data_IF_618522588221
#
_entry.id   IF_618522588221
#
_cell.length_a   1.000
_cell.length_b   1.000
_cell.length_c   1.000
_cell.angle_alpha   90.00
_cell.angle_beta   90.00
_cell.angle_gamma   90.00
#
_symmetry.space_group_name_H-M   'P 1'
#
loop_
_entity.id
_entity.type
_entity.pdbx_description
1 polymer ?
#
# COMPACT_ATOMS: atom_id res chain seq x y z
N UNK A 1 19.67 20.73 -29.49
CA UNK A 1 19.05 19.81 -28.35
C UNK A 1 17.48 19.62 -29.11
N UNK A 2 16.94 18.33 -29.44
CA UNK A 2 16.03 17.98 -29.24
C UNK A 2 14.59 18.63 -28.96
N UNK A 3 13.87 19.10 -29.36
CA UNK A 3 12.39 19.70 -29.87
C UNK A 3 11.72 19.68 -27.99
N UNK A 4 12.31 19.65 -26.67
CA UNK A 4 11.08 19.36 -25.86
C UNK A 4 9.81 20.13 -25.61
N UNK A 5 9.27 19.38 -25.09
CA UNK A 5 7.86 20.01 -24.81
C UNK A 5 7.69 21.65 -23.23
N UNK A 6 9.22 21.35 -22.89
CA UNK A 6 9.65 21.93 -21.72
C UNK A 6 10.99 22.65 -21.83
N UNK A 7 11.21 23.78 -22.23
CA UNK A 7 12.65 24.30 -22.26
C UNK A 7 13.29 23.85 -21.17
N UNK A 8 14.82 22.66 -21.05
CA UNK A 8 15.64 22.48 -20.63
C UNK A 8 15.66 23.67 -18.93
N UNK A 9 16.07 24.98 -19.44
CA UNK A 9 16.75 25.93 -18.50
C UNK A 9 15.30 26.04 -17.39
N UNK A 10 14.11 26.50 -17.94
CA UNK A 10 12.92 26.35 -16.85
C UNK A 10 12.94 24.98 -16.16
N UNK A 11 13.32 23.52 -16.87
CA UNK A 11 12.35 22.65 -16.24
C UNK A 11 13.69 22.49 -14.83
N UNK A 12 15.21 22.88 -15.40
CA UNK A 12 16.14 22.77 -13.89
C UNK A 12 16.39 23.68 -13.25
N UNK A 13 15.65 25.13 -13.66
CA UNK A 13 15.59 25.96 -12.33
C UNK A 13 14.20 25.26 -11.15
N UNK A 14 13.18 25.04 -11.79
CA UNK A 14 11.91 24.50 -10.90
C UNK A 14 12.51 23.38 -10.22
N UNK A 15 13.44 22.57 -10.91
CA UNK A 15 14.50 21.30 -10.39
C UNK A 15 15.02 21.38 -8.96
N UNK A 16 15.73 23.12 -9.47
CA UNK A 16 17.18 23.08 -8.32
C UNK A 16 16.28 24.15 -6.84
N UNK A 17 14.73 24.50 -7.31
CA UNK A 17 14.32 25.66 -6.39
C UNK A 17 13.67 24.00 -5.49
N UNK A 18 13.71 23.28 -5.81
CA UNK A 18 13.30 22.34 -4.69
C UNK A 18 14.44 21.25 -3.38
N UNK A 19 15.86 22.20 -3.98
CA UNK A 19 16.73 21.80 -3.36
C UNK A 19 16.85 19.94 -2.97
N UNK A 20 16.32 19.75 -3.81
CA UNK A 20 16.61 18.06 -3.96
C UNK A 20 18.42 17.64 -4.87
N UNK A 21 18.92 17.16 -3.21
CA UNK A 21 20.67 16.81 -3.58
C UNK A 21 20.71 15.71 -5.00
N UNK A 22 19.96 15.09 -5.66
CA UNK A 22 19.46 13.90 -6.54
C UNK A 22 18.07 13.91 -6.46
N UNK A 23 17.74 14.44 -7.64
CA UNK A 23 16.49 14.31 -8.06
C UNK A 23 15.60 12.46 -8.15
N UNK A 24 16.66 11.68 -9.06
CA UNK A 24 16.76 10.04 -8.69
C UNK A 24 16.37 9.69 -7.56
N UNK A 25 16.28 10.50 -6.67
CA UNK A 25 15.66 10.03 -4.97
C UNK A 25 14.39 11.07 -4.84
N UNK A 26 13.64 11.57 -5.31
CA UNK A 26 13.09 12.21 -5.31
C UNK A 26 11.85 11.76 -4.90
N UNK A 27 10.93 12.08 -4.08
CA UNK A 27 9.51 11.23 -3.46
C UNK A 27 8.52 12.05 -4.79
N UNK A 28 7.62 10.62 -4.49
CA UNK A 28 6.05 11.01 -5.36
C UNK A 28 5.77 12.33 -5.14
N UNK A 29 5.65 12.71 -4.01
CA UNK A 29 5.18 14.06 -3.56
C UNK A 29 5.86 15.38 -4.21
N UNK A 30 7.21 15.39 -3.98
CA UNK A 30 7.76 15.93 -5.13
C UNK A 30 7.83 16.09 -6.29
N UNK A 31 7.75 14.63 -7.07
CA UNK A 31 7.91 14.95 -8.32
C UNK A 31 5.89 15.22 -8.65
N UNK A 32 5.45 14.94 -7.96
CA UNK A 32 3.94 15.97 -8.50
C UNK A 32 4.18 17.04 -7.89
N UNK A 33 4.54 17.60 -7.11
CA UNK A 33 5.02 18.81 -6.87
C UNK A 33 5.69 19.77 -7.89
N UNK A 34 6.83 19.77 -8.63
CA UNK A 34 7.59 19.56 -9.87
C UNK A 34 6.73 19.75 -10.89
N UNK A 35 6.02 18.58 -11.12
CA UNK A 35 5.08 18.50 -12.32
C UNK A 35 4.05 19.37 -12.52
N UNK A 36 3.63 19.56 -11.31
CA UNK A 36 2.53 20.69 -11.56
C UNK A 36 2.66 22.25 -11.25
N UNK A 37 3.84 22.32 -10.74
CA UNK A 37 4.95 23.67 -11.04
C UNK A 37 5.40 23.81 -12.58
N UNK A 38 5.81 22.74 -13.13
CA UNK A 38 6.10 22.87 -14.24
C UNK A 38 5.05 23.71 -15.37
N UNK A 39 3.27 22.93 -15.45
CA UNK A 39 2.60 22.81 -16.17
C UNK A 39 2.16 24.65 -15.66
N UNK A 40 2.06 24.52 -14.97
CA UNK A 40 1.78 26.45 -14.29
C UNK A 40 2.26 27.49 -15.26
N UNK A 41 3.71 26.94 -15.13
CA UNK A 41 4.62 28.03 -15.57
C UNK A 41 4.55 27.61 -17.26
N UNK A 42 4.65 26.94 -17.61
CA UNK A 42 4.79 26.56 -18.87
C UNK A 42 3.77 26.45 -20.01
N UNK A 43 2.44 26.19 -19.18
CA UNK A 43 1.03 25.75 -19.79
C UNK A 43 1.13 24.85 -20.28
N UNK A 44 2.00 23.80 -20.15
CA UNK A 44 1.87 22.65 -20.88
C UNK A 44 1.59 21.57 -20.25
N UNK A 45 0.25 20.43 -19.94
CA UNK A 45 -0.25 19.69 -19.61
C UNK A 45 0.57 18.53 -19.67
N UNK A 46 0.64 17.60 -18.30
CA UNK A 46 1.57 16.75 -18.37
C UNK A 46 0.33 15.22 -18.17
N UNK A 47 1.24 14.20 -18.81
CA UNK A 47 0.24 12.78 -18.33
C UNK A 47 0.86 12.48 -16.87
N UNK A 48 0.17 12.73 -15.68
CA UNK A 48 0.79 12.26 -14.76
C UNK A 48 0.56 10.95 -14.52
N UNK A 49 1.81 10.29 -14.53
CA UNK A 49 2.31 8.65 -14.19
C UNK A 49 2.88 8.51 -12.91
N UNK A 50 3.29 9.53 -12.00
CA UNK A 50 4.08 9.59 -11.19
C UNK A 50 3.65 8.84 -9.89
N UNK A 51 2.01 8.98 -9.81
CA UNK A 51 1.34 8.32 -8.63
C UNK A 51 -0.01 7.73 -9.33
N UNK A 52 0.18 6.54 -8.72
CA UNK A 52 -0.84 4.87 -9.35
C UNK A 52 -2.30 6.10 -8.31
N UNK A 53 -3.17 6.29 -8.97
CA UNK A 53 -4.66 6.49 -8.76
C UNK A 53 -5.28 5.81 -9.96
N UNK A 54 -6.50 4.89 -9.16
CA UNK A 54 -7.80 3.91 -9.51
C UNK A 54 -8.59 4.64 -10.91
N UNK A 55 -8.39 5.20 -10.99
CA UNK A 55 -9.13 6.67 -11.83
C UNK A 55 -10.73 6.14 -12.11
N UNK A 56 -11.20 4.66 -12.14
CA UNK A 56 -12.45 4.26 -11.76
C UNK A 56 -12.73 4.45 -11.04
N UNK A 57 -14.75 4.94 -10.98
CA UNK A 57 -15.50 5.35 -10.57
C UNK A 57 -15.81 4.13 -9.29
N UNK A 58 -16.14 4.01 -8.28
CA UNK A 58 -16.65 3.37 -7.38
C UNK A 58 -18.14 2.84 -7.90
N UNK A 59 -18.41 1.39 -7.98
CA UNK A 59 -19.44 0.46 -8.48
C UNK A 59 -21.07 1.33 -7.97
N UNK A 60 -21.66 1.65 -8.54
CA UNK A 60 -22.88 2.20 -8.15
C UNK A 60 -23.96 1.90 -6.99
N UNK A 61 -23.81 0.62 -7.03
CA UNK A 61 -24.20 -0.43 -6.16
C UNK A 61 -24.04 -0.16 -4.39
N UNK A 62 -22.70 -0.13 -4.54
CA UNK A 62 -21.56 0.23 -3.15
C UNK A 62 -22.40 1.42 -2.41
N UNK A 63 -22.14 2.66 -3.73
CA UNK A 63 -22.65 3.66 -3.35
C UNK A 63 -23.89 3.74 -2.69
N UNK A 64 -24.87 3.40 -2.95
CA UNK A 64 -26.23 3.54 -2.99
C UNK A 64 -26.18 2.68 -1.43
N UNK A 65 -25.62 1.42 -1.08
CA UNK A 65 -25.85 1.03 -0.24
C UNK A 65 -25.04 1.72 0.40
N UNK A 66 -24.14 2.58 0.86
CA UNK A 66 -23.38 3.12 1.92
C UNK A 66 -24.30 4.25 2.17
N UNK A 67 -24.73 5.25 1.55
CA UNK A 67 -25.77 6.26 1.45
C UNK A 67 -27.28 5.46 2.63
N UNK A 68 -27.33 4.48 1.86
CA UNK A 68 -28.65 3.75 2.69
C UNK A 68 -28.47 3.83 4.47
N UNK A 69 -26.96 2.80 4.49
CA UNK A 69 -26.36 2.56 5.73
C UNK A 69 -26.06 3.76 6.79
N UNK A 70 -25.99 5.26 6.38
CA UNK A 70 -25.69 6.03 6.71
C UNK A 70 -27.28 6.89 7.07
N UNK A 71 -27.91 6.55 6.53
CA UNK A 71 -29.66 7.03 6.32
C UNK A 71 -29.98 6.48 7.35
N UNK A 72 -29.50 5.31 7.91
CA UNK A 72 -30.30 4.00 8.44
C UNK A 72 -28.86 4.31 10.34
N UNK A 73 -28.69 5.27 10.00
CA UNK A 73 -27.81 5.86 11.03
C UNK A 73 -26.74 4.86 11.89
N UNK A 74 -26.01 4.32 10.86
CA UNK A 74 -25.22 3.11 11.08
C UNK A 74 -23.29 4.14 11.64
N UNK A 75 -23.44 5.67 11.23
CA UNK A 75 -22.14 6.12 11.79
C UNK A 75 -22.87 6.28 13.39
N UNK A 76 -23.94 6.38 13.71
CA UNK A 76 -24.13 6.45 15.43
C UNK A 76 -23.77 5.03 16.39
N UNK A 77 -23.26 3.98 15.44
CA UNK A 77 -22.99 2.59 16.22
C UNK A 77 -21.21 2.85 16.54
N UNK A 78 -20.92 2.62 17.69
CA UNK A 78 -19.43 2.36 18.07
C UNK A 78 -19.18 0.28 17.36
N UNK A 79 -18.58 0.21 16.50
CA UNK A 79 -18.68 -1.12 16.09
C UNK A 79 -17.29 -2.29 16.99
N UNK A 80 -17.48 -3.63 16.71
CA UNK A 80 -16.62 -4.09 17.37
C UNK A 80 -15.13 -3.81 17.23
N UNK A 81 -14.20 -3.75 18.15
CA UNK A 81 -12.61 -3.92 17.56
C UNK A 81 -12.31 -4.53 16.46
N UNK A 82 -12.76 -5.90 16.24
CA UNK A 82 -12.32 -6.73 15.07
C UNK A 82 -13.29 -6.96 13.88
N UNK A 83 -14.49 -5.66 14.33
CA UNK A 83 -14.85 -6.10 12.66
C UNK A 83 -16.24 -6.43 13.07
N UNK A 84 -17.26 -6.04 12.06
CA UNK A 84 -18.72 -6.58 12.00
C UNK A 84 -18.89 -8.51 11.88
N UNK A 85 -19.40 -8.87 12.29
CA UNK A 85 -19.51 -10.24 11.75
C UNK A 85 -20.06 -10.21 10.02
N UNK A 86 -21.00 -9.57 9.75
CA UNK A 86 -21.12 -9.19 8.65
C UNK A 86 -20.09 -8.85 7.65
N UNK A 87 -19.64 -8.22 7.27
CA UNK A 87 -18.31 -7.69 7.06
C UNK A 87 -16.78 -8.44 7.42
N UNK A 88 -16.94 -9.65 8.43
CA UNK A 88 -15.88 -10.33 8.04
C UNK A 88 -16.33 -11.60 7.05
N UNK A 89 -17.74 -12.23 7.76
CA UNK A 89 -18.56 -12.83 6.22
C UNK A 89 -18.28 -12.71 4.68
N UNK A 90 -18.47 -11.32 4.66
CA UNK A 90 -18.51 -11.17 3.37
C UNK A 90 -16.98 -10.79 2.33
N UNK A 91 -16.25 -10.42 3.45
CA UNK A 91 -14.61 -10.31 3.52
C UNK A 91 -13.92 -11.64 2.45
N UNK A 92 -14.34 -13.17 3.49
CA UNK A 92 -14.47 -14.65 3.66
C UNK A 92 -14.78 -14.54 1.94
N UNK A 93 -16.15 -14.51 1.80
CA UNK A 93 -17.10 -14.53 0.32
C UNK A 93 -16.12 -14.21 -0.68
N UNK A 94 -15.34 -12.90 -0.17
CA UNK A 94 -14.74 -11.83 -1.25
C UNK A 94 -13.89 -12.70 -2.01
N UNK A 95 -13.13 -13.50 -1.05
CA UNK A 95 -11.53 -13.95 -1.01
C UNK A 95 -11.53 -14.97 -2.02
N UNK A 96 -12.66 -16.07 -1.12
CA UNK A 96 -13.49 -17.16 -1.85
C UNK A 96 -13.25 -16.94 -3.09
N UNK A 97 -14.24 -15.95 -3.89
CA UNK A 97 -15.04 -16.29 -4.96
C UNK A 97 -13.40 -15.13 -6.16
N UNK A 98 -12.28 -14.46 -5.54
CA UNK A 98 -11.88 -13.44 -6.56
C UNK A 98 -10.37 -14.48 -6.45
N UNK A 99 -9.67 -15.61 -5.38
CA UNK A 99 -8.66 -15.55 -5.14
C UNK A 99 -8.97 -17.49 -5.08
N UNK A 100 -10.24 -17.78 -4.79
CA UNK A 100 -10.56 -19.12 -4.58
C UNK A 100 -9.54 -19.99 -2.82
N UNK A 101 -9.55 -18.81 -2.52
CA UNK A 101 -8.93 -19.13 -1.22
C UNK A 101 -9.97 -18.85 -0.17
N UNK A 102 -10.21 -20.55 0.88
CA UNK A 102 -11.34 -21.02 2.17
C UNK A 102 -10.24 -19.77 3.39
N UNK A 103 -10.92 -18.78 3.91
CA UNK A 103 -10.32 -17.98 5.19
C UNK A 103 -11.76 -18.37 5.96
N UNK A 104 -11.29 -18.72 7.31
CA UNK A 104 -12.47 -18.20 8.52
C UNK A 104 -12.73 -17.22 8.67
N UNK A 105 -14.17 -16.81 8.58
CA UNK A 105 -14.23 -14.96 9.05
C UNK A 105 -13.83 -14.45 10.22
N UNK A 106 -13.40 -15.19 11.26
CA UNK A 106 -13.04 -14.88 12.39
C UNK A 106 -11.59 -14.36 12.15
N UNK A 107 -11.08 -14.72 11.07
CA UNK A 107 -9.90 -14.74 10.96
C UNK A 107 -9.28 -13.56 10.52
N UNK A 108 -10.65 -12.62 9.60
CA UNK A 108 -10.90 -11.33 9.00
C UNK A 108 -10.83 -9.87 9.82
N UNK A 109 -10.10 -9.44 9.91
CA UNK A 109 -9.96 -7.88 10.88
C UNK A 109 -9.78 -6.96 9.63
N UNK A 110 -10.56 -5.85 9.75
CA UNK A 110 -11.04 -4.93 9.09
C UNK A 110 -9.96 -3.88 9.51
N UNK A 111 -9.57 -3.22 8.54
CA UNK A 111 -8.74 -2.22 9.31
C UNK A 111 -8.80 -0.82 8.26
N UNK A 112 -8.54 0.21 8.38
CA UNK A 112 -8.45 1.88 8.26
C UNK A 112 -7.66 1.55 6.70
N UNK A 113 -7.47 1.39 5.82
CA UNK A 113 -6.55 1.34 4.64
C UNK A 113 -5.77 0.38 4.58
N UNK A 114 -4.92 -0.14 3.55
CA UNK A 114 -3.60 -0.98 3.62
C UNK A 114 -2.37 -1.02 4.75
N UNK A 115 -3.10 0.41 4.62
CA UNK A 115 -1.05 0.97 5.34
C UNK A 115 -1.35 0.76 6.72
N UNK A 116 -2.74 0.65 7.68
CA UNK A 116 -2.81 0.05 8.81
C UNK A 116 -2.68 -1.26 8.86
N UNK A 117 -3.27 -2.43 7.80
CA UNK A 117 -3.05 -3.25 7.82
C UNK A 117 -1.68 -3.61 7.98
N UNK A 118 -0.63 -3.36 6.88
CA UNK A 118 1.07 -3.44 7.13
C UNK A 118 1.29 -3.01 8.34
N UNK A 119 1.56 -2.05 8.65
CA UNK A 119 2.30 -1.51 10.09
C UNK A 119 1.63 -2.43 10.87
N UNK A 120 0.30 -2.81 11.40
CA UNK A 120 -0.36 -3.97 12.26
C UNK A 120 0.43 -5.05 12.11
N UNK A 121 0.62 -5.81 11.14
CA UNK A 121 1.41 -6.96 10.81
C UNK A 121 2.38 -7.11 10.65
N UNK A 122 3.36 -5.77 10.35
CA UNK A 122 4.96 -5.66 10.55
C UNK A 122 5.25 -5.72 12.25
N UNK A 123 4.16 -4.92 13.27
CA UNK A 123 4.57 -4.77 14.15
C UNK A 123 4.24 -6.06 15.38
N UNK A 124 3.01 -7.06 14.41
CA UNK A 124 2.60 -7.83 15.20
C UNK A 124 3.92 -9.32 14.80
N UNK A 125 4.16 -9.18 13.92
CA UNK A 125 4.81 -10.30 13.17
C UNK A 125 6.72 -9.95 14.21
N UNK A 126 7.10 -9.28 14.25
CA UNK A 126 8.48 -8.26 15.10
C UNK A 126 8.11 -8.56 16.76
N UNK A 127 6.93 -8.78 17.25
CA UNK A 127 6.99 -8.95 18.21
C UNK A 127 6.92 -10.51 18.76
N UNK A 128 6.07 -10.91 18.06
CA UNK A 128 5.83 -12.58 18.17
C UNK A 128 7.03 -13.42 18.17
N UNK A 129 7.97 -12.60 16.97
CA UNK A 129 9.03 -13.40 16.92
C UNK A 129 10.47 -12.33 16.88
N UNK A 130 10.96 -11.92 18.00
CA UNK A 130 11.74 -11.17 18.02
C UNK A 130 13.24 -11.50 17.74
N UNK A 131 13.86 -12.44 17.50
CA UNK A 131 14.66 -13.60 16.76
C UNK A 131 15.04 -13.26 15.57
N UNK A 132 13.71 -13.31 15.15
CA UNK A 132 13.32 -13.25 13.35
C UNK A 132 13.21 -11.77 12.76
N UNK A 133 13.51 -10.70 13.28
CA UNK A 133 13.29 -9.72 13.01
C UNK A 133 13.39 -9.20 11.35
N UNK A 134 14.65 -9.63 10.82
CA UNK A 134 14.45 -9.32 8.79
C UNK A 134 13.21 -9.72 8.94
N UNK A 135 12.18 -8.35 8.04
CA UNK A 135 10.95 -8.39 7.27
C UNK A 135 11.45 -8.55 5.76
N UNK A 136 11.27 -9.69 5.43
CA UNK A 136 11.71 -9.74 3.96
C UNK A 136 10.66 -8.46 3.37
N UNK A 137 11.23 -7.74 1.99
CA UNK A 137 11.08 -7.04 1.16
C UNK A 137 10.90 -7.66 0.05
N UNK A 138 10.37 -7.79 -1.05
CA UNK A 138 10.48 -8.25 -2.47
C UNK A 138 10.40 -6.66 -3.11
N UNK A 139 11.54 -6.38 -4.13
CA UNK A 139 11.52 -5.28 -4.61
C UNK A 139 11.27 -5.77 -6.40
N UNK A 140 10.18 -4.44 -7.23
CA UNK A 140 10.04 -3.34 -6.62
C UNK A 140 8.71 -3.43 -5.73
N UNK A 141 8.88 -2.82 -4.51
CA UNK A 141 7.77 -2.29 -3.69
C UNK A 141 7.02 -1.15 -3.65
N UNK A 142 6.32 -0.68 -2.57
CA UNK A 142 5.38 0.55 -2.29
C UNK A 142 6.29 0.79 -0.92
N UNK A 143 7.19 2.24 -1.24
CA UNK A 143 8.76 2.71 -0.51
C UNK A 143 7.82 2.97 0.85
N UNK A 144 6.66 2.73 0.93
CA UNK A 144 5.79 2.81 2.88
C UNK A 144 6.37 2.05 3.57
N UNK A 145 6.69 0.90 2.96
CA UNK A 145 6.51 -0.12 3.93
C UNK A 145 8.32 -0.02 4.81
N UNK A 146 8.91 -0.15 3.61
CA UNK A 146 10.35 0.51 4.33
C UNK A 146 10.32 1.37 5.36
N UNK A 147 9.84 2.89 5.17
CA UNK A 147 9.64 3.34 6.22
C UNK A 147 8.96 3.20 7.49
N UNK A 148 7.74 2.48 7.33
CA UNK A 148 6.93 1.41 8.52
C UNK A 148 8.30 0.96 9.30
N UNK A 149 9.07 -0.37 8.96
CA UNK A 149 9.77 -1.17 8.96
C UNK A 149 11.17 -0.06 10.12
N UNK A 150 11.24 0.37 9.34
CA UNK A 150 12.16 1.24 10.09
C UNK A 150 12.20 2.01 11.15
N UNK A 151 10.63 2.97 11.10
CA UNK A 151 10.40 3.62 12.42
C UNK A 151 10.09 1.84 13.85
N UNK A 152 9.75 0.96 13.21
CA UNK A 152 9.80 -0.04 14.54
C UNK A 152 11.19 -0.27 14.77
N UNK A 153 12.15 -0.11 14.29
CA UNK A 153 13.87 -0.41 14.67
C UNK A 153 13.85 -1.64 14.11
N UNK A 154 13.44 -2.36 13.42
CA UNK A 154 13.38 -3.84 12.58
C UNK A 154 14.34 -3.83 11.87
N UNK A 155 15.40 -4.63 11.61
CA UNK A 155 16.28 -4.89 10.32
C UNK A 155 15.66 -5.57 8.82
N UNK A 156 15.93 -4.79 7.84
CA UNK A 156 15.60 -4.97 6.66
C UNK A 156 16.39 -5.54 5.34
N UNK A 157 15.98 -7.10 5.37
CA UNK A 157 16.65 -7.91 3.95
C UNK A 157 15.81 -7.55 2.94
N UNK A 158 16.53 -6.80 2.09
CA UNK A 158 15.87 -6.68 0.81
C UNK A 158 16.22 -8.08 -0.40
N UNK A 159 15.42 -8.64 -0.91
CA UNK A 159 15.02 -9.71 -1.89
C UNK A 159 14.57 -9.40 -3.43
N UNK A 160 15.20 -9.40 -4.35
CA UNK A 160 14.59 -9.11 -5.73
C UNK A 160 13.28 -10.22 -6.18
N UNK A 161 12.92 -10.18 -6.87
CA UNK A 161 12.17 -10.98 -7.63
C UNK A 161 12.91 -12.17 -8.36
N UNK A 162 13.95 -11.95 -8.98
CA UNK A 162 14.90 -12.90 -9.61
C UNK A 162 15.39 -14.17 -8.57
N UNK A 163 15.50 -13.92 -7.48
CA UNK A 163 16.39 -14.73 -6.34
C UNK A 163 15.14 -15.46 -5.35
N UNK A 164 13.78 -14.93 -5.52
CA UNK A 164 12.85 -15.46 -4.35
C UNK A 164 12.45 -16.71 -4.71
N UNK A 165 12.77 -17.72 -4.20
CA UNK A 165 12.26 -19.25 -4.38
C UNK A 165 11.63 -18.86 -2.94
N UNK A 166 10.39 -19.21 -3.06
CA UNK A 166 9.08 -18.53 -2.04
C UNK A 166 9.04 -20.17 -1.09
N UNK A 167 9.93 -20.85 -0.92
CA UNK A 167 10.60 -21.25 0.04
C UNK A 167 11.13 -20.55 1.48
N UNK A 168 11.88 -19.21 0.74
CA UNK A 168 12.59 -18.54 2.01
C UNK A 168 12.17 -17.58 2.40
N UNK A 169 10.76 -17.04 2.01
CA UNK A 169 9.97 -16.54 2.44
C UNK A 169 8.67 -17.25 3.52
N UNK A 170 8.15 -18.10 3.02
CA UNK A 170 7.53 -18.71 3.52
C UNK A 170 7.74 -19.63 4.87
N UNK A 171 8.86 -19.93 4.94
CA UNK A 171 9.21 -20.66 6.05
C UNK A 171 9.34 -19.88 7.54
N UNK A 172 9.22 -18.51 7.83
CA UNK A 172 9.51 -18.44 8.84
C UNK A 172 7.98 -17.87 9.23
N UNK A 173 6.82 -17.54 7.73
CA UNK A 173 5.51 -17.88 8.20
C UNK A 173 4.67 -18.97 8.43
N UNK A 174 5.31 -20.06 7.81
CA UNK A 174 4.85 -21.32 8.70
C UNK A 174 5.22 -21.98 10.30
N UNK A 175 6.07 -21.08 10.59
CA UNK A 175 6.29 -21.25 11.69
C UNK A 175 6.16 -20.50 12.71
N UNK A 176 5.07 -19.54 12.32
CA UNK A 176 4.12 -18.18 13.30
C UNK A 176 2.66 -18.36 13.20
N UNK A 177 2.62 -19.17 12.06
CA UNK A 177 1.41 -19.58 11.47
C UNK A 177 1.16 -21.03 11.63
N UNK A 178 1.59 -22.70 11.97
CA UNK A 178 0.80 -23.31 11.62
C UNK A 178 -0.11 -24.03 11.34
N UNK A 179 -0.77 -23.21 11.33
CA UNK A 179 -2.11 -23.70 10.79
C UNK A 179 -2.79 -22.88 9.72
N UNK A 180 -1.50 -21.73 9.32
CA UNK A 180 -1.90 -20.92 7.93
C UNK A 180 -1.99 -22.48 6.66
N UNK A 181 -3.37 -21.81 5.98
CA UNK A 181 -3.34 -23.01 5.20
C UNK A 181 -2.99 -22.41 3.63
N UNK A 182 -1.44 -22.60 3.58
CA UNK A 182 -1.01 -22.33 2.08
C UNK A 182 -1.30 -23.98 1.57
N UNK A 183 -1.69 -23.58 0.21
CA UNK A 183 -2.10 -25.42 -0.60
C UNK A 183 -0.36 -25.47 -0.68
N UNK A 184 -0.83 -27.25 -0.94
CA UNK A 184 0.55 -28.19 -1.05
C UNK A 184 0.70 -27.72 -2.27
#
# INVERSE_FOLDING_TARGET
>A
MKNTPVDYQTARRIIDGFGLPDFGKATIREVVAISTQLEQETGTEFIHMEMGVPGLKAAQVGVDAEIEALRNGIASIYPNINGTPEVKKQASRFIKAFINIDIDPECCVPVTGSMQGTYASFLTAGQCTPEMTPSCLSTPEFPVQKQQIAVMGYNMSRSTYTNIVASDCVRPWKRIFPKAILPR
#
